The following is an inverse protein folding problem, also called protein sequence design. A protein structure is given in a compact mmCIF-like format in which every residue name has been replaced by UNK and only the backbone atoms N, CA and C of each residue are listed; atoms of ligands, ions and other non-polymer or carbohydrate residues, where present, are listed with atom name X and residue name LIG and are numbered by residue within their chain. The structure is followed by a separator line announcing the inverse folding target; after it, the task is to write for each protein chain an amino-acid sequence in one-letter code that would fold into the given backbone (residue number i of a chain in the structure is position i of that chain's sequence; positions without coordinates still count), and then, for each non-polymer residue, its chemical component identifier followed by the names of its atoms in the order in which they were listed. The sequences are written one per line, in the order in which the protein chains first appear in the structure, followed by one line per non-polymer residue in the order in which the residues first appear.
data_IF_490805239350
#
_entry.id   IF_490805239350
#
_cell.length_a   1.000
_cell.length_b   1.000
_cell.length_c   1.000
_cell.angle_alpha   90.00
_cell.angle_beta   90.00
_cell.angle_gamma   90.00
#
_symmetry.space_group_name_H-M   'P 1'
#
loop_
_entity.id
_entity.type
_entity.pdbx_description
1 polymer ?
#
# COMPACT_ATOMS: atom_id res chain seq x y z
N UNK A 1 6.91 4.80 25.98
CA UNK A 1 5.88 5.17 25.48
C UNK A 1 5.81 3.28 24.93
N UNK A 2 5.29 2.74 24.65
CA UNK A 2 4.67 1.31 24.69
C UNK A 2 4.52 1.18 23.14
N UNK A 3 5.25 -0.06 23.07
CA UNK A 3 5.44 -0.14 20.93
C UNK A 3 3.86 -0.73 20.72
N UNK A 4 2.84 -0.20 20.93
CA UNK A 4 1.84 -0.87 20.61
C UNK A 4 1.10 -0.50 19.29
N UNK A 5 1.74 0.36 18.89
CA UNK A 5 1.35 1.52 17.65
C UNK A 5 0.87 0.28 16.46
N UNK A 6 1.93 -1.20 16.23
CA UNK A 6 1.60 -1.55 15.02
C UNK A 6 0.11 -2.29 15.05
N UNK A 7 -0.51 -2.76 15.87
CA UNK A 7 -1.92 -2.84 15.82
C UNK A 7 -3.08 -2.17 15.53
N UNK A 8 -2.70 -0.74 15.70
CA UNK A 8 -3.47 0.65 15.04
C UNK A 8 -3.08 1.00 13.80
N UNK A 9 -2.00 0.88 13.39
CA UNK A 9 -1.38 0.91 12.19
C UNK A 9 -2.02 0.21 11.06
N UNK A 10 -1.91 -1.12 11.40
CA UNK A 10 -2.48 -2.31 10.63
C UNK A 10 -3.82 -1.76 10.55
N UNK A 11 -4.72 -1.79 11.97
CA UNK A 11 -5.78 -1.53 11.94
C UNK A 11 -6.95 -0.28 10.91
N UNK A 12 -5.71 0.62 10.94
CA UNK A 12 -6.12 1.85 9.56
C UNK A 12 -5.56 1.45 8.20
N UNK A 13 -4.80 0.43 7.89
CA UNK A 13 -4.63 -0.17 6.95
C UNK A 13 -5.46 -1.11 6.14
N UNK A 14 -5.92 -1.85 7.14
CA UNK A 14 -7.40 -2.36 6.52
C UNK A 14 -8.40 -1.37 6.04
N UNK A 15 -8.69 -0.68 7.08
CA UNK A 15 -9.36 0.73 6.65
C UNK A 15 -9.78 0.98 5.48
N UNK A 16 -8.32 1.72 5.23
CA UNK A 16 -7.91 2.50 3.46
C UNK A 16 -8.37 1.58 2.47
N UNK A 17 -7.35 0.37 2.98
CA UNK A 17 -7.72 -0.78 1.66
C UNK A 17 -8.77 -1.29 1.53
N UNK A 18 -9.70 -1.29 2.30
CA UNK A 18 -11.00 -1.93 2.22
C UNK A 18 -12.29 -0.71 1.69
N UNK A 19 -12.02 0.58 1.66
CA UNK A 19 -12.70 1.30 1.42
C UNK A 19 -12.77 1.87 -0.18
N UNK A 20 -11.11 1.10 -1.09
CA UNK A 20 -11.44 1.11 -2.31
C UNK A 20 -12.42 0.15 -2.87
N UNK A 21 -12.73 -0.58 -2.60
CA UNK A 21 -13.56 -2.29 -2.76
C UNK A 21 -14.75 -1.94 -2.29
N UNK A 22 -14.68 -1.04 -0.75
CA UNK A 22 -16.17 -0.56 -0.66
C UNK A 22 -17.08 0.29 -0.98
N UNK A 23 -16.91 1.69 -1.29
CA UNK A 23 -17.28 2.56 -2.00
C UNK A 23 -17.24 2.41 -3.77
N UNK A 24 -16.31 1.97 -4.18
CA UNK A 24 -16.14 1.97 -5.58
C UNK A 24 -16.19 0.38 -6.36
N UNK A 25 -16.84 -0.61 -6.30
CA UNK A 25 -16.46 -1.77 -6.67
C UNK A 25 -16.02 -2.08 -7.97
N UNK A 26 -16.73 -1.46 -8.78
CA UNK A 26 -16.36 -1.47 -10.10
C UNK A 26 -15.62 -0.65 -11.46
N UNK A 27 -15.61 -0.12 -10.96
CA UNK A 27 -13.91 0.58 -10.72
C UNK A 27 -12.59 0.18 -9.85
N UNK A 28 -12.76 -0.26 -8.70
CA UNK A 28 -11.61 -0.48 -8.44
C UNK A 28 -11.15 -2.09 -8.99
N UNK A 29 -12.47 -2.79 -9.11
CA UNK A 29 -11.68 -3.92 -10.12
C UNK A 29 -11.74 -3.61 -11.86
N UNK A 30 -11.66 -2.43 -12.08
CA UNK A 30 -11.58 -1.98 -13.84
C UNK A 30 -10.10 -1.29 -13.28
N UNK A 31 -10.08 -0.82 -12.02
CA UNK A 31 -8.90 -0.49 -12.22
C UNK A 31 -7.43 -1.66 -11.99
N UNK A 32 -7.48 -2.73 -10.93
CA UNK A 32 -7.14 -3.89 -10.82
C UNK A 32 -6.78 -4.65 -12.29
N UNK A 33 -7.82 -4.83 -13.16
CA UNK A 33 -7.67 -5.31 -14.45
C UNK A 33 -6.99 -4.38 -15.22
N UNK A 34 -6.89 -3.23 -15.54
CA UNK A 34 -5.92 -2.89 -16.16
C UNK A 34 -4.21 -2.87 -15.91
N UNK A 35 -4.18 -2.83 -14.09
CA UNK A 35 -2.59 -3.15 -13.23
C UNK A 35 -2.40 -4.58 -13.89
N UNK A 36 -3.17 -5.49 -13.59
CA UNK A 36 -2.76 -6.74 -14.16
C UNK A 36 -2.65 -6.68 -15.58
N UNK A 37 -3.21 -6.04 -16.60
CA UNK A 37 -2.79 -6.06 -17.74
C UNK A 37 -1.30 -5.71 -18.40
N UNK A 38 -1.29 -4.68 -17.51
CA UNK A 38 0.29 -4.07 -17.42
C UNK A 38 1.34 -5.09 -17.63
N UNK A 39 2.57 -4.69 -18.47
CA UNK A 39 4.03 -6.12 -17.90
C UNK A 39 4.12 -6.22 -17.28
N UNK A 40 4.43 -7.26 -16.38
CA UNK A 40 5.36 -7.93 -14.93
C UNK A 40 6.62 -6.99 -14.53
N UNK A 41 7.11 -6.16 -16.11
CA UNK A 41 8.01 -5.06 -15.69
C UNK A 41 7.83 -4.22 -14.99
N UNK A 42 6.59 -3.66 -15.26
CA UNK A 42 5.92 -2.11 -14.85
C UNK A 42 5.31 -2.63 -13.32
N UNK A 43 4.57 -3.70 -13.29
CA UNK A 43 4.31 -3.96 -11.80
C UNK A 43 5.75 -3.99 -11.13
N UNK A 44 6.63 -4.49 -11.19
CA UNK A 44 7.78 -4.99 -11.02
C UNK A 44 8.19 -3.50 -9.97
N UNK A 45 8.69 -2.58 -11.19
CA UNK A 45 8.80 -1.18 -10.70
C UNK A 45 7.67 -0.10 -9.78
N UNK A 46 6.41 -0.57 -9.94
CA UNK A 46 5.73 -0.33 -9.08
C UNK A 46 6.19 -0.40 -7.52
N UNK A 47 5.91 -2.02 -7.68
CA UNK A 47 6.03 -2.44 -6.57
C UNK A 47 8.12 -2.20 -5.58
N UNK A 48 9.09 -2.31 -6.87
CA UNK A 48 9.79 -1.28 -5.76
C UNK A 48 10.06 0.45 -5.53
N UNK A 49 9.13 0.61 -6.03
CA UNK A 49 9.04 2.29 -5.73
C UNK A 49 8.24 2.10 -4.31
N UNK A 50 7.51 1.36 -4.31
CA UNK A 50 6.91 1.10 -3.11
C UNK A 50 7.22 0.73 -1.77
N UNK A 51 8.49 -0.02 -2.34
CA UNK A 51 9.00 -0.88 -1.21
C UNK A 51 10.39 0.04 -0.78
N UNK A 52 10.91 0.74 -1.59
CA UNK A 52 11.80 2.35 -1.76
C UNK A 52 11.50 3.21 -0.52
N UNK A 53 10.47 3.57 -0.81
CA UNK A 53 9.93 5.14 -0.61
C UNK A 53 9.03 4.17 1.19
N UNK A 54 8.63 3.20 1.43
CA UNK A 54 8.55 2.53 2.99
C UNK A 54 9.66 2.39 3.27
N UNK A 55 10.73 1.69 2.89
CA UNK A 55 12.11 2.02 3.64
C UNK A 55 12.93 3.27 3.80
N UNK A 56 12.61 3.96 2.84
CA UNK A 56 13.17 5.55 3.08
C UNK A 56 11.99 6.26 4.04
N UNK A 57 11.10 6.01 4.55
CA UNK A 57 9.99 6.42 5.67
C UNK A 57 10.35 5.50 7.19
N UNK A 58 11.05 4.00 6.57
CA UNK A 58 11.26 3.56 8.07
C UNK A 58 12.72 4.31 8.30
N UNK A 59 13.71 4.60 7.53
CA UNK A 59 14.96 4.48 7.95
C UNK A 59 14.97 6.37 8.48
N UNK A 60 13.79 6.94 7.53
CA UNK A 60 13.75 8.44 8.36
C UNK A 60 12.91 8.68 9.96
N UNK A 61 12.13 7.80 9.97
CA UNK A 61 11.50 7.90 11.55
C UNK A 61 12.46 6.39 12.63
N UNK A 62 13.50 5.91 11.79
CA UNK A 62 14.55 4.86 12.80
C UNK A 62 15.65 6.07 13.20
N UNK A 63 16.07 6.86 11.95
CA UNK A 63 17.13 7.17 12.57
C UNK A 63 17.19 8.68 12.80
N UNK A 64 17.35 8.97 14.01
CA UNK A 64 16.42 10.91 14.72
C UNK A 64 17.69 11.67 13.95
#
# INVERSE_FOLDING_TARGET
MTTDWIWPALALLLVVEGIGPLLFPNRWQAYLRKLSAEPVQNLRQLGLVLVFAGICWLWWLLVP
#
